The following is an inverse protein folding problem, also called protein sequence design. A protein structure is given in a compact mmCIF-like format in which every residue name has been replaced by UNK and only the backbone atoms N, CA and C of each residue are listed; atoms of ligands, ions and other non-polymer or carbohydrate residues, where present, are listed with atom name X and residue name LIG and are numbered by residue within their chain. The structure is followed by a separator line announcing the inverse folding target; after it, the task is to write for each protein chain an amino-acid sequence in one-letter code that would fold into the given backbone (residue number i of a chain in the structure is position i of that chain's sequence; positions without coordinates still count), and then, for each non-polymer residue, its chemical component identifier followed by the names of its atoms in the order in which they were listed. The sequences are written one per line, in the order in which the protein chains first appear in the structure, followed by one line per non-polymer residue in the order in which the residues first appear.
data_IF_034070488016
#
_entry.id   IF_034070488016
#
_cell.length_a   1.000
_cell.length_b   1.000
_cell.length_c   1.000
_cell.angle_alpha   90.00
_cell.angle_beta   90.00
_cell.angle_gamma   90.00
#
_symmetry.space_group_name_H-M   'P 1'
#
loop_
_entity.id
_entity.type
_entity.pdbx_description
1 polymer ?
#
# COMPACT_ATOMS: atom_id res chain seq x y z
N UNK A 1 -36.00 74.79 -34.82
CA UNK A 1 -35.54 75.41 -36.07
C UNK A 1 -33.95 75.82 -35.41
N UNK A 2 -33.04 75.05 -36.09
CA UNK A 2 -32.06 75.11 -36.03
C UNK A 2 -30.55 74.64 -35.22
N UNK A 3 -30.09 74.07 -35.57
CA UNK A 3 -28.63 73.54 -35.74
C UNK A 3 -27.56 74.05 -34.38
N UNK A 4 -26.57 73.20 -34.41
CA UNK A 4 -25.50 72.55 -34.79
C UNK A 4 -24.37 71.74 -33.62
N UNK A 5 -23.67 70.57 -34.71
CA UNK A 5 -22.67 69.92 -34.39
C UNK A 5 -21.25 70.49 -33.94
N UNK A 6 -20.60 70.18 -32.83
CA UNK A 6 -18.75 70.13 -33.57
C UNK A 6 -18.17 70.33 -31.83
N UNK A 7 -17.66 68.75 -31.40
CA UNK A 7 -16.12 68.44 -31.77
C UNK A 7 -15.30 69.17 -31.69
N UNK A 8 -14.09 68.98 -30.48
CA UNK A 8 -13.25 67.76 -30.48
C UNK A 8 -12.33 67.68 -29.49
N UNK A 9 -11.78 66.91 -28.66
CA UNK A 9 -10.15 66.66 -28.49
C UNK A 9 -9.56 66.49 -27.27
N UNK A 10 -9.44 65.04 -26.57
CA UNK A 10 -8.07 64.57 -25.51
C UNK A 10 -7.98 65.05 -24.30
N UNK A 11 -7.99 64.32 -23.70
CA UNK A 11 -6.90 63.56 -23.01
C UNK A 11 -7.15 62.31 -22.13
N UNK A 12 -6.24 61.21 -22.29
CA UNK A 12 -6.41 59.76 -21.73
C UNK A 12 -5.71 59.93 -19.88
N UNK A 13 -5.70 58.99 -19.34
CA UNK A 13 -4.98 58.49 -18.01
C UNK A 13 -5.94 57.55 -17.32
N UNK A 14 -5.31 56.07 -17.04
CA UNK A 14 -5.46 55.03 -16.54
C UNK A 14 -5.64 55.19 -15.24
N UNK A 15 -5.77 53.94 -14.45
CA UNK A 15 -5.84 53.03 -13.42
C UNK A 15 -7.22 52.54 -13.11
N UNK A 16 -7.06 51.25 -14.20
CA UNK A 16 -6.77 49.65 -13.50
C UNK A 16 -6.91 49.57 -11.69
N UNK A 17 -8.65 49.71 -11.33
CA UNK A 17 -8.49 48.28 -10.08
C UNK A 17 -9.94 47.35 -11.21
N UNK A 18 -9.31 46.45 -11.74
CA UNK A 18 -8.68 45.40 -11.05
C UNK A 18 -10.02 44.53 -10.39
N UNK A 19 -10.73 43.87 -11.38
CA UNK A 19 -11.31 42.53 -11.34
C UNK A 19 -10.18 41.46 -11.03
N UNK A 20 -10.83 41.00 -9.56
CA UNK A 20 -9.87 40.15 -9.31
C UNK A 20 -11.00 39.14 -10.43
N UNK A 21 -10.57 38.58 -11.50
CA UNK A 21 -10.90 37.78 -11.90
C UNK A 21 -10.55 36.22 -11.68
N UNK A 22 -10.97 35.64 -11.00
CA UNK A 22 -10.64 34.47 -10.02
C UNK A 22 -9.86 33.52 -11.54
N UNK A 23 -8.87 33.49 -11.87
CA UNK A 23 -7.96 32.93 -13.21
C UNK A 23 -8.41 31.20 -12.86
N UNK A 24 -9.35 30.87 -13.59
CA UNK A 24 -9.74 29.75 -13.59
C UNK A 24 -8.57 29.01 -13.97
N UNK A 25 -8.26 27.58 -13.96
CA UNK A 25 -7.13 26.94 -13.46
C UNK A 25 -6.97 26.44 -15.06
N UNK A 26 -5.52 26.77 -15.53
CA UNK A 26 -5.31 26.63 -17.08
C UNK A 26 -5.60 24.76 -17.13
N UNK A 27 -6.89 24.49 -17.91
CA UNK A 27 -7.02 23.10 -17.57
C UNK A 27 -5.74 22.11 -18.83
N UNK A 28 -5.26 22.76 -19.82
CA UNK A 28 -4.43 22.34 -20.64
C UNK A 28 -3.03 22.28 -19.76
N UNK A 29 -2.89 23.05 -19.18
CA UNK A 29 -1.61 23.12 -18.30
C UNK A 29 -1.34 22.11 -17.38
N UNK A 30 -2.81 22.07 -16.84
CA UNK A 30 -2.90 20.77 -15.41
C UNK A 30 -2.82 19.25 -16.42
N UNK A 31 -3.88 19.33 -17.52
CA UNK A 31 -3.64 17.94 -17.89
C UNK A 31 -2.07 17.38 -18.63
N UNK A 32 -1.61 18.38 -19.13
CA UNK A 32 -0.36 18.28 -19.25
C UNK A 32 0.95 17.71 -18.07
N UNK A 33 0.19 18.16 -16.96
CA UNK A 33 1.23 18.09 -15.21
C UNK A 33 1.04 16.70 -15.54
N UNK A 34 -0.11 16.49 -15.40
CA UNK A 34 -1.01 14.76 -14.76
C UNK A 34 -0.35 13.68 -16.01
N UNK A 35 0.12 14.10 -16.91
CA UNK A 35 0.66 13.03 -18.20
C UNK A 35 2.25 13.57 -17.99
N UNK A 36 2.89 14.64 -17.34
CA UNK A 36 3.98 14.20 -16.66
C UNK A 36 4.29 13.03 -15.91
N UNK A 37 3.25 13.65 -14.64
CA UNK A 37 3.70 12.91 -13.11
C UNK A 37 3.32 11.58 -12.86
N UNK A 38 1.93 11.01 -14.44
CA UNK A 38 1.70 9.69 -14.67
C UNK A 38 3.31 8.57 -15.32
N UNK A 39 3.98 9.79 -16.30
CA UNK A 39 5.06 8.90 -16.94
C UNK A 39 6.64 8.89 -15.70
N UNK A 40 5.80 9.67 -14.66
CA UNK A 40 7.21 9.43 -13.65
C UNK A 40 7.22 8.45 -13.23
N UNK A 41 5.80 8.03 -12.97
CA UNK A 41 5.14 6.38 -12.12
C UNK A 41 5.04 5.04 -13.25
N UNK A 42 5.89 5.46 -14.84
CA UNK A 42 5.74 4.62 -15.56
C UNK A 42 4.18 4.09 -16.21
N UNK A 43 3.24 5.37 -15.89
CA UNK A 43 1.87 5.34 -16.32
C UNK A 43 1.56 6.09 -17.61
N UNK A 44 0.46 6.00 -18.09
CA UNK A 44 0.78 7.03 -19.61
C UNK A 44 -1.05 7.12 -19.44
N UNK A 45 -0.82 8.66 -19.55
CA UNK A 45 -2.81 9.45 -19.42
C UNK A 45 -3.07 9.95 -20.68
N UNK A 46 -3.80 9.74 -21.02
CA UNK A 46 -4.33 10.09 -22.49
C UNK A 46 -5.60 10.85 -22.13
N UNK A 47 -6.20 12.06 -22.87
CA UNK A 47 -7.36 12.36 -23.23
C UNK A 47 -7.55 13.17 -24.30
N UNK A 48 -8.61 13.60 -24.85
CA UNK A 48 -9.05 14.04 -25.91
C UNK A 48 -9.04 15.62 -25.90
N UNK A 49 -9.74 16.39 -24.60
CA UNK A 49 -9.55 17.61 -24.26
C UNK A 49 -9.57 18.23 -23.03
N UNK A 50 -9.34 18.89 -22.85
CA UNK A 50 -9.32 19.72 -21.16
C UNK A 50 -9.78 21.08 -21.23
N UNK A 51 -10.74 21.51 -20.68
CA UNK A 51 -11.66 22.40 -20.21
C UNK A 51 -11.76 22.85 -18.43
N UNK A 52 -11.55 24.45 -18.88
CA UNK A 52 -12.05 24.98 -17.09
C UNK A 52 -13.49 25.53 -17.14
N UNK A 53 -14.37 24.88 -16.07
CA UNK A 53 -15.72 25.71 -15.58
C UNK A 53 -15.43 26.14 -14.43
N UNK A 54 -15.40 27.15 -14.39
CA UNK A 54 -15.07 27.80 -12.80
C UNK A 54 -13.79 27.47 -12.16
N UNK A 55 -13.33 26.98 -11.59
CA UNK A 55 -12.35 26.39 -10.79
C UNK A 55 -11.98 25.02 -11.00
N UNK A 56 -12.64 24.50 -11.60
CA UNK A 56 -13.07 22.95 -11.96
C UNK A 56 -12.13 22.47 -13.13
N UNK A 57 -11.65 21.59 -13.25
CA UNK A 57 -11.18 20.76 -14.70
C UNK A 57 -11.68 19.79 -15.12
N UNK A 58 -11.89 19.81 -16.59
CA UNK A 58 -12.96 18.41 -16.86
C UNK A 58 -11.92 17.85 -18.15
N UNK A 59 -11.02 16.69 -17.79
CA UNK A 59 -10.56 15.82 -18.91
C UNK A 59 -11.59 15.25 -19.71
N UNK A 60 -11.62 15.28 -21.05
CA UNK A 60 -12.49 14.22 -21.34
C UNK A 60 -12.06 12.97 -22.22
N UNK A 61 -12.93 11.95 -22.53
CA UNK A 61 -12.40 10.89 -22.63
C UNK A 61 -10.82 10.54 -22.24
N UNK A 62 -10.63 10.15 -21.23
CA UNK A 62 -9.51 10.44 -20.34
C UNK A 62 -9.09 8.27 -20.55
N UNK A 63 -7.93 8.14 -20.52
CA UNK A 63 -7.37 6.72 -20.66
C UNK A 63 -6.47 6.75 -19.99
N UNK A 64 -5.96 5.37 -19.41
CA UNK A 64 -5.36 4.83 -18.44
C UNK A 64 -4.72 3.84 -18.63
N UNK A 65 -3.22 3.83 -18.68
CA UNK A 65 -2.24 2.22 -18.55
C UNK A 65 -1.19 2.23 -17.98
N UNK A 66 -0.73 0.98 -17.71
CA UNK A 66 0.73 0.54 -17.36
C UNK A 66 1.05 0.95 -18.91
N UNK A 67 2.53 1.13 -18.59
CA UNK A 67 3.50 1.62 -20.03
C UNK A 67 3.64 -0.06 -20.56
N UNK A 68 2.94 0.06 -21.48
CA UNK A 68 3.11 -1.47 -22.46
C UNK A 68 1.85 -2.22 -22.30
N UNK A 69 1.08 -2.18 -22.03
CA UNK A 69 -0.52 -2.57 -21.93
C UNK A 69 -1.56 -1.31 -22.20
N UNK A 70 -2.65 -2.13 -22.49
CA UNK A 70 -4.05 -1.34 -23.29
C UNK A 70 -4.55 -0.50 -22.33
N UNK A 71 -4.54 0.91 -23.26
CA UNK A 71 -5.27 1.98 -22.29
C UNK A 71 -6.85 1.27 -21.85
N UNK A 72 -7.06 1.62 -20.65
CA UNK A 72 -8.46 1.75 -19.94
C UNK A 72 -9.14 2.47 -20.17
N UNK A 73 -10.16 2.76 -20.79
CA UNK A 73 -10.85 3.92 -21.22
C UNK A 73 -11.67 4.61 -19.52
N UNK A 74 -11.52 5.57 -19.22
CA UNK A 74 -11.64 5.94 -17.76
C UNK A 74 -13.30 7.16 -17.91
N UNK A 75 -13.29 7.19 -19.01
CA UNK A 75 -14.10 8.24 -19.71
C UNK A 75 -14.27 9.51 -19.08
N UNK A 76 -14.84 10.72 -18.74
CA UNK A 76 -14.91 12.17 -18.37
C UNK A 76 -14.63 11.88 -16.94
N UNK A 77 -13.19 12.66 -16.66
CA UNK A 77 -12.84 12.70 -15.24
C UNK A 77 -13.47 14.61 -14.71
N UNK A 78 -13.58 14.62 -13.70
CA UNK A 78 -14.08 16.06 -13.46
C UNK A 78 -12.72 16.51 -11.96
N UNK A 79 -12.16 17.33 -11.94
CA UNK A 79 -11.12 17.80 -10.88
C UNK A 79 -11.49 18.70 -10.33
N UNK A 80 -12.48 18.58 -9.03
CA UNK A 80 -12.92 19.89 -8.47
C UNK A 80 -11.69 20.86 -7.82
N UNK A 81 -12.43 22.03 -7.89
CA UNK A 81 -11.42 23.05 -7.12
C UNK A 81 -10.04 23.05 -7.30
N UNK A 82 -9.75 23.09 -8.80
CA UNK A 82 -8.57 23.44 -9.08
C UNK A 82 -7.70 24.53 -8.65
N UNK A 83 -6.43 24.63 -8.30
CA UNK A 83 -5.71 25.69 -7.85
C UNK A 83 -3.81 25.52 -8.28
N UNK A 84 -3.22 26.72 -8.55
CA UNK A 84 -1.81 26.52 -8.76
C UNK A 84 -0.90 26.58 -10.26
N UNK A 85 -0.33 25.99 -10.60
CA UNK A 85 0.55 26.10 -11.99
C UNK A 85 1.44 25.19 -11.74
N UNK A 86 1.76 24.81 -13.00
CA UNK A 86 3.34 23.92 -13.47
C UNK A 86 4.24 23.89 -12.71
N UNK A 87 4.68 25.82 -12.07
CA UNK A 87 5.48 25.69 -11.51
C UNK A 87 5.80 25.48 -10.43
N UNK A 88 4.23 25.90 -9.36
CA UNK A 88 4.33 25.63 -8.08
C UNK A 88 3.82 24.50 -7.86
N UNK A 89 3.43 23.83 -8.86
CA UNK A 89 2.60 22.34 -8.46
C UNK A 89 1.37 22.62 -8.65
N UNK A 90 -0.14 21.67 -8.69
CA UNK A 90 -1.71 22.46 -9.07
C UNK A 90 -1.72 21.20 -7.73
N UNK A 91 -2.86 21.40 -7.13
CA UNK A 91 -3.43 20.88 -5.97
C UNK A 91 -4.99 20.96 -6.84
N UNK A 92 -6.14 19.90 -6.02
CA UNK A 92 -7.10 19.47 -6.49
C UNK A 92 -8.40 19.15 -5.34
N UNK A 93 -9.30 19.85 -4.78
CA UNK A 93 -9.71 19.45 -3.61
C UNK A 93 -10.60 18.20 -3.62
N UNK A 94 -10.85 17.14 -4.85
CA UNK A 94 -11.33 16.09 -5.05
C UNK A 94 -11.38 16.12 -6.56
N UNK A 95 -11.75 14.47 -6.61
CA UNK A 95 -11.50 13.82 -7.35
C UNK A 95 -12.94 12.70 -7.17
N UNK A 96 -13.96 12.69 -7.74
CA UNK A 96 -15.04 12.09 -8.10
C UNK A 96 -14.88 10.65 -9.30
N UNK A 97 -15.00 9.81 -9.12
CA UNK A 97 -14.73 8.56 -9.66
C UNK A 97 -16.44 8.14 -10.21
N UNK A 98 -16.20 8.01 -11.12
CA UNK A 98 -18.11 7.57 -11.93
C UNK A 98 -18.16 6.49 -11.27
N UNK A 99 -19.06 5.61 -10.61
CA UNK A 99 -19.93 4.89 -10.56
C UNK A 99 -19.28 3.49 -11.61
N UNK A 100 -19.05 2.49 -11.21
CA UNK A 100 -18.59 1.52 -12.56
C UNK A 100 -19.81 0.76 -12.26
N UNK A 101 -20.71 0.61 -13.30
CA UNK A 101 -21.76 -1.03 -13.36
C UNK A 101 -21.13 -1.55 -14.97
N UNK A 102 -20.86 -2.76 -14.70
CA UNK A 102 -19.99 -3.67 -15.90
C UNK A 102 -20.58 -4.50 -16.07
N UNK A 103 -21.80 -4.79 -17.24
CA UNK A 103 -21.64 -6.91 -16.94
C UNK A 103 -20.97 -7.52 -18.45
N UNK A 104 -19.79 -8.43 -18.24
CA UNK A 104 -18.93 -9.23 -18.71
C UNK A 104 -19.54 -10.38 -18.88
N UNK A 105 -20.08 -10.88 -19.51
CA UNK A 105 -20.45 -12.54 -20.41
C UNK A 105 -21.58 -12.65 -19.02
N UNK A 106 -21.47 -13.39 -18.09
CA UNK A 106 -22.52 -13.71 -16.69
C UNK A 106 -22.05 -12.84 -15.41
N UNK A 107 -20.72 -12.54 -15.53
CA UNK A 107 -20.54 -11.14 -14.43
C UNK A 107 -20.51 -10.33 -14.47
N UNK A 108 -21.47 -9.31 -13.32
CA UNK A 108 -21.93 -8.02 -13.25
C UNK A 108 -20.98 -7.68 -12.06
N UNK A 109 -20.47 -6.48 -12.39
CA UNK A 109 -19.53 -5.77 -11.43
C UNK A 109 -19.96 -4.40 -10.94
N UNK A 110 -19.98 -3.72 -10.15
CA UNK A 110 -20.49 -2.43 -9.25
C UNK A 110 -19.67 -2.26 -8.40
N UNK A 111 -19.11 -1.08 -8.64
CA UNK A 111 -18.53 -0.04 -7.75
C UNK A 111 -18.57 1.35 -7.79
N UNK A 112 -18.94 1.71 -6.61
CA UNK A 112 -19.41 2.78 -5.87
C UNK A 112 -18.52 3.87 -5.55
N UNK A 113 -19.12 4.95 -5.19
CA UNK A 113 -18.65 6.09 -3.87
C UNK A 113 -17.23 5.76 -3.93
N UNK A 114 -16.08 5.57 -5.36
CA UNK A 114 -15.36 5.85 -5.62
C UNK A 114 -14.43 7.33 -5.33
N UNK A 115 -13.66 7.90 -4.26
CA UNK A 115 -13.01 9.29 -4.75
C UNK A 115 -11.46 9.42 -4.03
N UNK A 116 -10.96 10.89 -4.87
CA UNK A 116 -9.68 10.94 -4.19
C UNK A 116 -9.51 12.28 -3.35
N UNK A 117 -9.10 12.61 -2.88
CA UNK A 117 -9.22 14.26 -1.82
C UNK A 117 -8.21 14.54 -1.82
N UNK A 118 -7.54 15.75 -1.73
CA UNK A 118 -6.68 16.29 -1.76
C UNK A 118 -5.08 16.04 -2.15
N UNK A 119 -5.24 16.02 -3.62
CA UNK A 119 -4.54 15.48 -4.34
C UNK A 119 -3.42 16.79 -5.16
N UNK A 120 -2.16 16.36 -4.94
CA UNK A 120 -1.45 17.33 -5.34
C UNK A 120 -0.59 16.75 -6.69
N UNK A 121 -0.19 17.57 -7.22
CA UNK A 121 0.59 17.49 -8.85
C UNK A 121 1.45 18.09 -8.82
N UNK A 122 2.37 17.40 -7.30
CA UNK A 122 3.69 18.05 -7.38
C UNK A 122 4.95 18.23 -8.46
N UNK A 123 5.63 19.54 -8.51
CA UNK A 123 6.25 20.26 -9.60
C UNK A 123 7.61 19.40 -10.09
N UNK A 124 8.23 19.50 -11.06
CA UNK A 124 9.20 18.52 -11.20
C UNK A 124 10.53 18.88 -10.29
N UNK A 125 11.00 20.83 -9.74
CA UNK A 125 11.47 20.53 -8.42
C UNK A 125 10.62 20.68 -7.47
N UNK A 126 11.02 19.49 -6.74
CA UNK A 126 10.58 19.44 -5.41
C UNK A 126 11.17 19.42 -4.07
N UNK A 127 12.48 20.28 -4.81
CA UNK A 127 13.76 20.00 -3.40
C UNK A 127 12.81 21.32 -1.68
N UNK A 128 11.59 22.07 -2.02
CA UNK A 128 11.38 22.58 -1.57
C UNK A 128 10.26 22.41 -0.61
N UNK A 129 9.92 21.13 -0.97
CA UNK A 129 8.64 20.67 -0.80
C UNK A 129 9.05 19.41 0.88
N UNK A 130 8.20 19.18 2.00
CA UNK A 130 8.00 18.65 2.83
C UNK A 130 9.07 17.07 2.19
N UNK A 131 9.41 16.42 2.66
CA UNK A 131 10.85 15.04 2.67
C UNK A 131 10.02 13.59 2.49
N UNK A 132 7.88 13.98 2.71
CA UNK A 132 7.68 13.01 2.18
C UNK A 132 7.23 13.25 0.38
N UNK A 133 7.11 14.32 0.54
CA UNK A 133 6.72 14.89 -1.13
C UNK A 133 7.82 14.81 -2.05
N UNK A 134 8.90 14.75 -1.70
CA UNK A 134 9.90 14.85 -2.49
C UNK A 134 10.36 13.83 -3.42
N UNK A 135 9.71 12.34 -3.30
CA UNK A 135 10.20 11.14 -3.80
C UNK A 135 8.90 10.91 -4.80
N UNK A 136 7.85 11.82 -4.46
CA UNK A 136 6.72 11.09 -5.65
C UNK A 136 6.41 12.56 -5.72
N UNK A 137 5.99 12.59 -7.52
CA UNK A 137 5.47 13.60 -8.28
C UNK A 137 4.09 13.68 -7.85
N UNK A 138 3.21 12.41 -7.03
CA UNK A 138 1.82 12.65 -6.87
C UNK A 138 1.59 12.58 -5.04
N UNK A 139 0.69 13.24 -4.42
CA UNK A 139 0.15 13.23 -3.12
C UNK A 139 -1.20 13.40 -3.33
N UNK A 140 -1.96 12.21 -2.05
CA UNK A 140 -3.23 12.45 -1.68
C UNK A 140 -3.77 12.60 -0.49
N UNK A 141 -4.80 13.25 0.14
CA UNK A 141 -5.11 13.30 1.78
C UNK A 141 -5.90 12.28 1.31
N UNK A 142 -6.64 11.78 1.14
CA UNK A 142 -7.62 10.51 1.38
C UNK A 142 -7.86 10.08 -0.30
N UNK A 143 -8.10 8.62 0.08
CA UNK A 143 -8.49 8.08 -1.51
C UNK A 143 -9.87 7.13 -0.88
N UNK A 144 -10.55 6.67 -1.18
CA UNK A 144 -11.76 5.67 -0.68
C UNK A 144 -12.56 4.93 -1.58
N UNK A 145 -13.10 3.81 -1.92
CA UNK A 145 -14.31 3.20 -2.20
C UNK A 145 -14.94 2.79 -1.57
N UNK A 146 -17.03 3.14 -1.51
CA UNK A 146 -17.79 2.89 -0.61
C UNK A 146 -18.00 1.87 -0.89
N UNK A 147 -18.55 0.71 -1.79
CA UNK A 147 -18.45 -0.66 -1.97
C UNK A 147 -17.90 -1.06 -3.24
N UNK A 148 -17.96 -2.35 -2.87
CA UNK A 148 -17.45 -3.11 -4.29
C UNK A 148 -18.15 -4.12 -4.62
N UNK A 149 -18.99 -4.69 -5.88
CA UNK A 149 -19.79 -6.00 -5.37
C UNK A 149 -19.14 -6.43 -6.70
N UNK A 150 -19.27 -8.29 -7.14
CA UNK A 150 -19.40 -9.02 -7.76
C UNK A 150 -19.98 -9.63 -7.81
N UNK A 151 -20.99 -9.84 -8.80
CA UNK A 151 -22.19 -10.96 -8.99
C UNK A 151 -21.75 -12.13 -10.01
N UNK A 152 -21.93 -13.16 -10.36
CA UNK A 152 -21.65 -14.52 -11.34
C UNK A 152 -23.21 -14.93 -11.74
N UNK A 153 -23.73 -14.84 -12.53
CA UNK A 153 -25.12 -15.70 -12.85
C UNK A 153 -26.68 -14.60 -12.10
N UNK A 154 -26.16 -13.66 -11.62
CA UNK A 154 -27.07 -13.10 -10.96
C UNK A 154 -27.35 -13.86 -9.16
N UNK A 155 -25.77 -14.08 -8.84
CA UNK A 155 -25.66 -14.71 -7.29
C UNK A 155 -24.47 -13.93 -6.99
N UNK A 156 -24.55 -13.10 -6.04
CA UNK A 156 -23.45 -12.28 -5.20
C UNK A 156 -22.07 -13.51 -4.87
N UNK A 157 -21.07 -13.11 -5.75
CA UNK A 157 -20.05 -14.08 -5.05
C UNK A 157 -18.67 -13.35 -4.39
N UNK A 158 -18.50 -11.96 -4.71
CA UNK A 158 -17.88 -10.99 -4.22
C UNK A 158 -18.53 -9.72 -3.42
N UNK A 159 -17.99 -9.45 -2.41
CA UNK A 159 -18.60 -8.08 -2.04
C UNK A 159 -17.07 -7.34 -0.85
N UNK A 160 -16.85 -5.75 -1.31
CA UNK A 160 -16.15 -4.68 -0.88
C UNK A 160 -16.50 -4.04 -0.09
N UNK A 161 -16.54 -3.22 1.04
CA UNK A 161 -17.14 -2.06 1.22
C UNK A 161 -16.39 -1.17 2.77
N UNK A 162 -16.08 0.28 2.33
CA UNK A 162 -15.31 1.09 3.34
C UNK A 162 -13.95 0.74 3.12
N UNK A 163 -13.81 1.19 2.11
CA UNK A 163 -12.55 0.96 1.62
C UNK A 163 -11.63 2.44 2.00
N UNK A 164 -10.53 2.62 2.42
CA UNK A 164 -10.07 3.97 2.79
C UNK A 164 -8.79 4.46 3.05
N UNK A 165 -7.90 5.09 2.35
CA UNK A 165 -6.79 5.37 2.43
C UNK A 165 -6.48 6.77 2.94
N UNK A 166 -6.01 6.90 4.22
CA UNK A 166 -6.18 8.33 4.56
C UNK A 166 -3.96 8.73 4.62
N UNK A 167 -3.34 9.79 4.16
CA UNK A 167 -2.22 10.43 4.24
C UNK A 167 -1.67 11.69 4.86
N UNK A 168 -1.37 11.82 5.91
CA UNK A 168 -0.95 13.07 6.70
C UNK A 168 0.78 13.51 6.63
N UNK A 169 0.71 14.49 6.46
CA UNK A 169 2.41 15.19 6.88
C UNK A 169 1.96 15.90 8.18
N UNK A 170 2.67 15.42 9.01
CA UNK A 170 2.25 16.37 10.49
C UNK A 170 3.12 17.75 10.21
N UNK A 171 3.02 17.95 11.95
CA UNK A 171 3.49 19.42 11.94
C UNK A 171 4.82 19.33 12.30
N UNK A 172 5.27 18.06 12.71
CA UNK A 172 6.84 18.02 13.00
C UNK A 172 7.60 17.21 11.44
N UNK A 173 6.80 17.08 10.24
CA UNK A 173 7.11 16.73 9.21
C UNK A 173 6.94 14.83 9.25
N UNK A 174 6.65 14.53 10.01
CA UNK A 174 6.52 13.23 10.32
C UNK A 174 5.10 12.58 8.73
N UNK A 175 5.43 11.62 8.05
CA UNK A 175 4.48 11.22 7.71
C UNK A 175 3.17 9.97 8.48
N UNK A 176 2.17 9.89 8.15
CA UNK A 176 1.39 8.53 8.32
C UNK A 176 0.09 8.47 7.07
N UNK A 177 0.37 7.22 7.22
CA UNK A 177 -1.01 6.77 6.43
C UNK A 177 -1.53 5.73 7.32
N UNK A 178 -2.83 5.14 7.50
CA UNK A 178 -3.92 5.26 7.82
C UNK A 178 -4.57 4.21 6.71
N UNK A 179 -4.71 3.10 6.39
CA UNK A 179 -5.24 2.29 5.70
C UNK A 179 -6.02 1.27 5.96
N UNK A 180 -7.55 1.51 5.40
CA UNK A 180 -7.96 0.12 5.60
C UNK A 180 -9.08 -0.53 4.50
N UNK A 181 -8.63 -1.42 4.23
CA UNK A 181 -8.93 -2.26 2.73
C UNK A 181 -10.42 -2.43 2.57
N UNK A 182 -11.04 -2.24 3.65
CA UNK A 182 -12.17 -2.65 4.07
C UNK A 182 -12.66 -3.83 4.21
N UNK A 183 -14.40 -3.94 4.54
CA UNK A 183 -14.55 -5.40 4.85
C UNK A 183 -14.68 -6.35 3.33
N UNK A 184 -14.25 -7.55 3.31
CA UNK A 184 -14.67 -8.44 2.19
C UNK A 184 -15.50 -9.22 3.04
N UNK A 185 -16.17 -9.99 2.21
CA UNK A 185 -17.43 -11.10 2.21
C UNK A 185 -17.12 -11.92 0.76
N UNK A 186 -16.89 -13.18 0.34
CA UNK A 186 -16.16 -13.98 -0.60
C UNK A 186 -17.04 -15.25 -0.31
N UNK A 187 -17.89 -15.68 -1.62
CA UNK A 187 -18.82 -16.75 -1.77
C UNK A 187 -18.26 -17.87 -2.87
N UNK A 188 -17.56 -18.98 -2.09
CA UNK A 188 -16.83 -19.97 -3.24
C UNK A 188 -17.56 -21.01 -3.58
N UNK A 189 -19.00 -20.96 -2.96
CA UNK A 189 -19.92 -22.35 -3.86
C UNK A 189 -20.17 -21.79 -4.64
N UNK A 190 -19.86 -20.78 -5.49
CA UNK A 190 -19.92 -20.45 -7.14
C UNK A 190 -18.64 -20.23 -7.88
N UNK A 191 -17.50 -20.48 -6.85
CA UNK A 191 -16.22 -20.75 -7.70
C UNK A 191 -16.10 -21.87 -8.56
N UNK A 192 -14.70 -22.29 -9.54
CA UNK A 192 -14.13 -23.33 -10.46
C UNK A 192 -14.95 -24.58 -8.88
N UNK A 193 -14.97 -25.90 -9.94
CA UNK A 193 -15.48 -26.79 -8.98
C UNK A 193 -14.56 -27.50 -8.56
N UNK A 194 -12.89 -27.06 -8.49
CA UNK A 194 -11.86 -27.10 -7.69
C UNK A 194 -11.21 -26.45 -6.26
N UNK A 195 -11.94 -25.29 -6.07
CA UNK A 195 -11.83 -24.47 -5.36
C UNK A 195 -12.81 -24.98 -4.45
N UNK A 196 -14.53 -24.42 -5.08
CA UNK A 196 -15.85 -24.87 -4.49
C UNK A 196 -15.14 -25.99 -3.58
N UNK A 197 -15.36 -27.24 -4.05
CA UNK A 197 -15.00 -28.24 -3.35
C UNK A 197 -13.38 -28.14 -1.81
N UNK A 198 -12.42 -27.70 -2.29
CA UNK A 198 -12.03 -27.64 -1.48
C UNK A 198 -12.00 -26.71 0.06
N UNK A 199 -12.75 -25.38 -0.16
CA UNK A 199 -13.35 -24.23 0.45
C UNK A 199 -14.07 -25.14 1.02
N UNK A 200 -15.08 -25.97 0.67
CA UNK A 200 -16.53 -26.60 1.49
C UNK A 200 -15.74 -27.62 2.52
N UNK A 201 -14.53 -28.24 2.01
CA UNK A 201 -14.01 -29.37 2.58
C UNK A 201 -13.60 -28.59 4.10
N UNK A 202 -12.47 -27.76 3.83
CA UNK A 202 -12.06 -27.06 4.67
C UNK A 202 -13.21 -26.09 6.15
N UNK A 203 -14.11 -25.57 5.14
CA UNK A 203 -16.22 -25.62 5.96
C UNK A 203 -15.61 -24.22 6.10
N UNK A 204 -15.54 -23.56 4.75
CA UNK A 204 -14.99 -22.04 4.18
C UNK A 204 -15.91 -21.53 3.66
N UNK A 205 -17.26 -22.26 3.19
CA UNK A 205 -17.97 -21.45 1.57
C UNK A 205 -18.35 -20.47 1.45
N UNK A 206 -17.95 -19.81 2.78
CA UNK A 206 -17.89 -18.43 2.48
C UNK A 206 -16.68 -17.80 3.31
N UNK A 207 -16.50 -16.55 2.88
CA UNK A 207 -15.22 -16.31 4.04
C UNK A 207 -15.50 -14.97 4.03
N UNK A 208 -15.76 -14.01 5.03
CA UNK A 208 -15.89 -12.56 5.52
C UNK A 208 -14.14 -12.44 6.42
N UNK A 209 -13.89 -10.99 5.90
CA UNK A 209 -12.71 -10.61 6.77
C UNK A 209 -12.50 -9.32 6.75
N UNK A 210 -11.54 -8.43 7.03
CA UNK A 210 -10.94 -7.20 7.21
C UNK A 210 -9.67 -7.07 7.06
N UNK A 211 -8.76 -6.07 6.98
CA UNK A 211 -7.37 -5.65 6.67
C UNK A 211 -7.40 -4.16 7.10
N UNK A 212 -6.79 -4.38 7.78
CA UNK A 212 -6.71 -2.51 8.28
C UNK A 212 -5.11 -2.24 8.77
N UNK A 213 -4.41 -1.19 8.90
CA UNK A 213 -3.13 -1.15 9.31
C UNK A 213 -2.95 0.67 9.32
N UNK A 214 -1.58 0.87 9.49
CA UNK A 214 -1.21 2.46 9.69
C UNK A 214 0.29 2.08 9.59
N UNK A 215 1.08 3.27 9.17
CA UNK A 215 1.84 3.33 8.71
C UNK A 215 2.54 4.76 9.15
N UNK A 216 4.09 4.67 9.55
CA UNK A 216 4.72 5.95 9.73
C UNK A 216 5.83 6.56 9.51
N UNK A 217 6.44 7.27 8.85
CA UNK A 217 7.69 7.91 8.48
C UNK A 217 7.86 9.19 9.47
N UNK A 218 9.65 8.95 10.32
CA UNK A 218 9.88 10.07 10.46
C UNK A 218 11.38 10.49 9.80
N UNK A 219 11.40 11.19 8.80
CA UNK A 219 12.27 11.79 8.03
C UNK A 219 13.53 12.58 8.54
N UNK A 220 13.84 12.79 9.36
CA UNK A 220 14.68 12.81 10.29
C UNK A 220 15.18 11.96 10.83
N UNK A 221 14.96 10.97 11.68
CA UNK A 221 15.86 9.33 12.36
C UNK A 221 15.54 8.65 10.96
N UNK A 222 14.64 8.33 10.30
CA UNK A 222 14.65 7.28 8.85
C UNK A 222 14.02 6.25 9.29
N UNK A 223 13.11 6.59 10.77
CA UNK A 223 12.10 5.45 11.51
C UNK A 223 10.95 5.27 10.54
N UNK A 224 11.33 3.83 10.46
CA UNK A 224 9.71 3.63 9.15
C UNK A 224 8.73 2.59 10.21
N UNK A 225 7.64 2.51 10.57
CA UNK A 225 6.73 1.82 11.06
C UNK A 225 5.53 1.41 10.50
N UNK A 226 5.21 0.25 10.71
CA UNK A 226 3.83 -0.29 10.10
C UNK A 226 3.32 -0.90 11.80
N UNK A 227 2.35 -0.42 11.92
CA UNK A 227 1.89 -1.47 13.51
C UNK A 227 0.20 0.00 13.62
N UNK A 228 -0.83 -0.53 13.95
CA UNK A 228 -0.73 -2.12 13.41
C UNK A 228 -0.70 -2.21 12.07
N UNK A 229 -0.80 -3.87 11.77
CA UNK A 229 -1.02 -4.57 10.29
C UNK A 229 -2.01 -5.81 10.49
N UNK A 230 -3.22 -5.63 10.43
CA UNK A 230 -3.97 -6.96 10.82
C UNK A 230 -4.54 -6.78 9.44
N UNK A 231 -4.69 -8.85 9.24
CA UNK A 231 -5.53 -9.23 8.85
C UNK A 231 -6.77 -10.02 9.46
N UNK A 232 -7.99 -10.06 9.86
CA UNK A 232 -8.88 -10.56 10.36
C UNK A 232 -9.41 -11.35 9.31
N UNK A 233 -9.67 -13.18 10.08
CA UNK A 233 -10.91 -13.43 8.65
C UNK A 233 -11.65 -14.38 9.77
N UNK A 234 -12.97 -14.38 9.32
CA UNK A 234 -14.09 -14.16 10.14
C UNK A 234 -14.31 -16.00 10.36
N UNK A 235 -14.24 -16.50 11.22
CA UNK A 235 -14.29 -17.77 11.48
C UNK A 235 -12.71 -18.65 11.71
N UNK A 236 -12.08 -17.93 10.77
CA UNK A 236 -10.28 -18.71 10.47
C UNK A 236 -9.55 -18.35 11.44
N UNK A 237 -9.21 -16.68 11.75
CA UNK A 237 -8.27 -16.35 12.78
C UNK A 237 -7.74 -14.99 12.83
N UNK A 238 -6.88 -14.37 13.00
CA UNK A 238 -6.16 -12.70 13.01
C UNK A 238 -5.03 -12.83 12.73
N UNK A 239 -4.42 -12.61 11.64
CA UNK A 239 -2.85 -12.43 11.25
C UNK A 239 -2.23 -10.96 11.81
N UNK A 240 -1.82 -10.34 12.60
CA UNK A 240 -0.68 -9.46 13.37
C UNK A 240 0.55 -9.01 12.56
N UNK A 241 0.75 -8.46 12.39
CA UNK A 241 2.24 -7.85 11.87
C UNK A 241 2.52 -6.14 11.98
N UNK A 242 3.39 -6.10 12.58
CA UNK A 242 4.38 -5.00 13.34
C UNK A 242 5.78 -5.19 12.76
N UNK A 243 6.26 -4.01 12.37
CA UNK A 243 7.67 -4.02 12.17
C UNK A 243 7.90 -2.24 12.35
N UNK A 244 9.51 -2.04 12.83
CA UNK A 244 9.98 -1.02 13.24
C UNK A 244 11.08 -0.96 12.26
N UNK A 245 11.88 0.07 11.64
CA UNK A 245 13.20 -0.20 11.05
C UNK A 245 13.69 1.07 10.86
N UNK A 246 14.73 1.65 11.47
CA UNK A 246 15.72 3.23 10.91
C UNK A 246 16.64 3.13 10.41
N UNK A 247 16.87 3.93 9.57
CA UNK A 247 18.35 4.55 8.46
C UNK A 247 16.98 4.66 7.34
N UNK A 248 16.01 4.25 7.32
CA UNK A 248 15.65 4.88 5.56
C UNK A 248 14.92 6.49 5.66
N UNK A 249 16.32 6.56 5.73
CA UNK A 249 16.05 8.41 5.35
C UNK A 249 16.06 8.71 3.96
N UNK A 250 15.62 9.83 3.58
CA UNK A 250 15.64 11.21 2.57
C UNK A 250 17.04 10.38 1.79
N UNK A 251 17.90 10.66 2.53
CA UNK A 251 19.34 10.44 1.43
C UNK A 251 19.54 8.89 1.01
N UNK A 252 18.88 8.02 1.78
CA UNK A 252 18.85 6.24 1.59
C UNK A 252 17.92 6.10 0.53
N UNK A 253 16.57 7.31 0.26
CA UNK A 253 15.73 7.18 -0.46
C UNK A 253 16.16 7.57 -1.97
N UNK A 254 16.94 8.94 -2.15
CA UNK A 254 17.60 8.83 -3.10
C UNK A 254 18.45 8.37 -3.69
N UNK A 255 19.30 7.98 -3.05
CA UNK A 255 20.39 7.08 -3.46
C UNK A 255 20.14 5.78 -4.28
N UNK A 256 18.79 4.91 -3.14
CA UNK A 256 18.01 4.30 -3.97
C UNK A 256 17.74 4.11 -5.51
N UNK A 257 16.85 5.47 -5.36
CA UNK A 257 15.98 5.65 -7.08
C UNK A 257 16.95 5.97 -7.96
N UNK A 258 18.48 6.75 -7.49
CA UNK A 258 19.80 6.85 -8.71
C UNK A 258 20.70 5.78 -8.87
N UNK A 259 20.42 4.29 -8.04
CA UNK A 259 20.74 2.93 -8.13
C UNK A 259 20.01 2.40 -9.33
N UNK A 260 18.65 2.82 -8.76
CA UNK A 260 17.81 1.90 -10.12
C UNK A 260 17.64 2.47 -10.98
N UNK A 261 17.39 4.12 -11.42
CA UNK A 261 17.68 4.37 -12.76
C UNK A 261 18.84 3.96 -13.37
N UNK A 262 20.16 3.82 -12.55
CA UNK A 262 21.65 3.60 -13.49
C UNK A 262 21.59 2.35 -13.41
N UNK A 263 21.37 1.19 -12.64
CA UNK A 263 20.89 -0.22 -13.31
C UNK A 263 20.03 -0.18 -14.39
N UNK A 264 18.51 0.48 -14.81
CA UNK A 264 17.78 0.65 -15.63
C UNK A 264 18.10 0.84 -17.55
N UNK A 265 19.12 2.04 -16.81
CA UNK A 265 19.77 2.43 -18.30
C UNK A 265 21.34 1.55 -18.38
N UNK A 266 21.54 0.46 -17.48
CA UNK A 266 22.97 -0.14 -17.88
C UNK A 266 22.99 -1.10 -17.46
N UNK A 267 22.60 -2.53 -17.69
CA UNK A 267 21.90 -3.70 -16.91
C UNK A 267 23.05 -4.33 -16.60
N UNK A 268 24.79 -3.88 -17.20
CA UNK A 268 25.58 -4.67 -17.64
C UNK A 268 26.60 -4.35 -16.46
N UNK A 269 26.66 -2.97 -15.26
CA UNK A 269 26.87 -2.03 -14.59
C UNK A 269 26.87 -2.59 -13.33
N UNK A 270 26.37 -4.50 -13.06
CA UNK A 270 26.04 -4.67 -11.84
C UNK A 270 27.02 -4.65 -10.63
N UNK A 271 28.71 -5.09 -11.06
CA UNK A 271 29.05 -4.90 -9.87
C UNK A 271 29.70 -3.31 -9.20
N UNK A 272 29.33 -2.61 -9.79
CA UNK A 272 29.48 -1.24 -9.23
C UNK A 272 28.16 -1.36 -8.43
N UNK A 273 26.93 -1.56 -9.14
CA UNK A 273 25.60 -1.07 -8.14
C UNK A 273 25.52 -2.35 -7.27
N UNK A 274 26.09 -3.40 -6.83
CA UNK A 274 26.23 -4.09 -5.64
C UNK A 274 27.28 -3.63 -4.72
N UNK A 275 27.99 -2.93 -4.95
CA UNK A 275 28.86 -2.14 -3.78
C UNK A 275 27.95 -0.94 -3.41
N UNK A 276 27.66 -0.29 -4.63
CA UNK A 276 26.48 0.52 -3.78
C UNK A 276 25.58 0.36 -3.38
N UNK A 277 24.51 -1.00 -3.57
CA UNK A 277 23.37 -0.81 -2.56
C UNK A 277 24.23 -1.89 -1.27
N UNK A 278 25.09 -2.00 -1.21
CA UNK A 278 26.07 -2.70 0.01
C UNK A 278 26.48 -1.23 0.92
N UNK A 279 26.30 -0.57 0.59
CA UNK A 279 27.24 1.18 1.34
C UNK A 279 25.48 1.44 1.78
N UNK A 280 24.00 1.08 1.08
CA UNK A 280 23.07 1.62 1.76
C UNK A 280 22.68 0.59 2.57
N UNK A 281 22.56 -0.43 2.13
CA UNK A 281 22.58 -1.09 3.36
C UNK A 281 23.12 -1.40 4.69
N UNK A 282 23.99 -0.57 5.21
CA UNK A 282 24.98 -0.02 6.15
C UNK A 282 24.34 0.87 6.65
N UNK A 283 23.59 1.40 6.03
CA UNK A 283 22.66 2.78 6.93
C UNK A 283 21.31 2.46 7.21
N UNK A 284 20.73 1.18 7.12
CA UNK A 284 19.29 0.37 7.46
C UNK A 284 19.44 -0.34 9.46
N UNK A 285 19.25 -0.17 10.02
CA UNK A 285 19.13 -0.97 11.31
C UNK A 285 17.66 -1.74 11.56
N UNK A 286 17.14 -2.57 12.33
CA UNK A 286 16.06 -3.29 12.58
C UNK A 286 15.85 -3.05 14.12
N UNK A 287 14.55 -2.56 14.47
CA UNK A 287 14.06 -2.01 15.59
C UNK A 287 13.74 -2.86 16.01
N UNK A 288 12.43 -3.45 15.95
CA UNK A 288 11.59 -4.54 16.18
C UNK A 288 10.85 -4.88 15.04
N UNK A 289 10.31 -6.39 15.01
CA UNK A 289 9.49 -7.00 14.56
C UNK A 289 8.38 -8.15 14.93
N UNK A 290 7.40 -7.99 14.67
CA UNK A 290 6.36 -9.09 15.87
C UNK A 290 5.45 -9.53 14.51
N UNK A 291 5.04 -11.03 14.62
CA UNK A 291 3.87 -11.32 13.47
C UNK A 291 3.31 -12.35 13.97
N UNK A 292 2.06 -12.96 14.40
CA UNK A 292 1.29 -13.15 15.83
C UNK A 292 -0.08 -14.15 14.70
N UNK A 293 -0.35 -14.47 14.94
CA UNK A 293 -1.30 -15.70 14.15
C UNK A 293 -2.24 -15.90 15.33
N UNK A 294 -3.53 -15.33 15.70
CA UNK A 294 -4.48 -15.92 16.58
C UNK A 294 -5.60 -16.71 15.60
N UNK A 295 -5.37 -18.11 16.12
CA UNK A 295 -6.40 -18.87 15.85
C UNK A 295 -7.55 -18.62 15.87
N UNK A 296 -8.57 -18.87 15.38
CA UNK A 296 -10.28 -19.07 15.49
C UNK A 296 -10.37 -20.75 15.44
N UNK A 297 -10.58 -21.04 14.08
CA UNK A 297 -10.24 -22.52 13.91
C UNK A 297 -9.47 -22.75 12.38
N UNK A 298 -8.88 -21.73 12.12
CA UNK A 298 -8.06 -22.44 10.70
C UNK A 298 -7.66 -23.56 10.93
N UNK A 299 -6.53 -23.45 12.07
CA UNK A 299 -5.61 -24.57 12.06
C UNK A 299 -6.17 -25.97 12.56
N UNK A 300 -7.26 -25.83 13.34
CA UNK A 300 -7.84 -27.07 13.14
C UNK A 300 -8.33 -28.14 12.27
N UNK A 301 -9.29 -27.11 11.79
CA UNK A 301 -9.64 -27.05 10.22
C UNK A 301 -8.84 -27.51 8.89
N UNK A 302 -7.27 -27.04 9.10
CA UNK A 302 -6.27 -27.50 8.46
C UNK A 302 -5.81 -28.94 8.68
N UNK A 303 -5.54 -28.89 9.93
CA UNK A 303 -5.14 -30.31 10.43
C UNK A 303 -5.82 -31.39 10.33
N UNK A 304 -7.68 -31.16 10.20
CA UNK A 304 -8.36 -32.63 9.77
C UNK A 304 -8.17 -32.27 8.39
N UNK A 305 -8.08 -31.26 7.66
CA UNK A 305 -8.00 -31.48 6.01
C UNK A 305 -6.58 -32.46 5.32
N UNK A 306 -5.95 -32.04 5.95
CA UNK A 306 -4.50 -32.53 5.46
C UNK A 306 -4.24 -34.22 6.17
N UNK A 307 -5.04 -34.20 7.33
CA UNK A 307 -4.80 -35.44 8.14
C UNK A 307 -5.38 -36.74 7.13
N UNK A 308 -7.10 -36.18 6.51
CA UNK A 308 -7.90 -36.69 5.88
C UNK A 308 -6.91 -36.93 4.78
N UNK A 309 -6.67 -36.02 3.68
CA UNK A 309 -6.30 -36.39 2.18
C UNK A 309 -4.66 -36.94 2.15
N UNK A 310 -4.01 -37.35 3.64
CA UNK A 310 -2.88 -38.17 3.75
C UNK A 310 -3.16 -39.36 4.26
N UNK A 311 -4.31 -39.84 4.72
CA UNK A 311 -4.87 -40.96 5.37
C UNK A 311 -4.55 -41.02 6.69
N UNK A 312 -3.83 -40.32 7.41
CA UNK A 312 -3.48 -40.25 8.64
C UNK A 312 -4.85 -39.41 9.27
N UNK A 313 -4.13 -39.69 10.90
CA UNK A 313 -5.23 -38.69 12.42
C UNK A 313 -4.21 -37.17 12.08
N UNK A 314 -5.24 -36.37 12.86
CA UNK A 314 -4.65 -34.67 13.07
C UNK A 314 -3.30 -35.22 13.93
N UNK A 315 -3.49 -36.19 14.88
CA UNK A 315 -2.48 -36.44 15.62
C UNK A 315 -1.24 -37.29 15.18
N UNK A 316 -1.21 -37.45 14.18
CA UNK A 316 -0.19 -38.22 13.58
C UNK A 316 0.59 -36.91 12.24
N UNK A 317 -0.54 -36.14 12.05
CA UNK A 317 -0.05 -34.93 11.44
C UNK A 317 0.44 -34.10 12.33
N UNK A 318 0.55 -33.85 13.49
CA UNK A 318 1.04 -32.93 14.50
C UNK A 318 2.44 -33.69 14.61
N UNK A 319 2.51 -35.00 15.15
CA UNK A 319 3.72 -35.93 15.45
C UNK A 319 4.93 -35.18 14.54
N UNK A 320 4.18 -35.18 12.82
CA UNK A 320 5.17 -35.26 11.68
C UNK A 320 5.44 -33.87 11.92
N UNK A 321 4.65 -32.85 12.04
CA UNK A 321 5.60 -31.41 12.35
C UNK A 321 6.36 -31.43 13.48
N UNK A 322 5.74 -31.67 14.30
CA UNK A 322 6.65 -31.51 15.78
C UNK A 322 8.30 -32.40 15.24
N UNK A 323 8.25 -33.04 14.30
CA UNK A 323 9.52 -33.97 14.26
C UNK A 323 9.75 -33.05 13.43
N UNK A 324 9.36 -32.32 12.52
CA UNK A 324 9.91 -31.61 11.09
C UNK A 324 10.74 -30.28 11.55
N UNK A 325 9.95 -29.61 12.41
CA UNK A 325 10.75 -28.38 13.17
C UNK A 325 11.99 -28.31 13.43
N UNK A 326 12.68 -28.61 14.64
CA UNK A 326 13.93 -29.02 14.91
C UNK A 326 14.83 -29.48 13.65
N UNK A 327 14.36 -30.27 12.49
CA UNK A 327 15.61 -30.82 11.24
C UNK A 327 15.61 -29.16 10.74
N UNK A 328 14.55 -28.56 10.52
CA UNK A 328 14.54 -27.53 9.76
C UNK A 328 15.34 -26.60 10.37
N UNK A 329 15.12 -25.92 11.48
CA UNK A 329 16.34 -25.74 12.57
C UNK A 329 17.73 -26.00 12.81
N UNK A 330 17.85 -27.36 12.57
CA UNK A 330 18.76 -27.89 12.78
C UNK A 330 20.87 -27.05 11.75
N UNK A 331 19.86 -26.55 11.41
CA UNK A 331 21.19 -25.60 10.08
C UNK A 331 21.80 -23.96 10.86
N UNK A 332 20.85 -24.14 11.65
CA UNK A 332 21.46 -22.92 12.37
C UNK A 332 21.96 -22.84 13.56
N UNK A 333 22.05 -24.58 14.24
CA UNK A 333 22.94 -24.74 15.50
C UNK A 333 22.72 -23.89 16.40
N UNK A 334 21.48 -23.52 16.60
CA UNK A 334 21.29 -23.20 18.31
C UNK A 334 20.47 -23.55 18.64
N UNK A 335 20.47 -24.93 19.50
CA UNK A 335 19.77 -26.05 20.95
C UNK A 335 18.21 -24.95 21.19
N UNK A 336 18.63 -24.16 21.85
CA UNK A 336 18.12 -23.32 22.65
C UNK A 336 16.99 -22.50 21.94
N UNK A 337 17.55 -22.19 21.03
CA UNK A 337 16.19 -21.68 19.72
C UNK A 337 15.21 -22.36 19.28
N UNK A 338 15.91 -23.76 18.69
CA UNK A 338 15.49 -25.16 17.84
C UNK A 338 14.74 -25.56 19.45
N UNK A 339 15.16 -25.43 20.86
CA UNK A 339 13.59 -25.85 21.62
C UNK A 339 12.65 -24.96 21.94
N UNK A 340 13.09 -23.59 21.89
CA UNK A 340 12.13 -22.70 22.08
C UNK A 340 10.84 -22.96 21.26
N UNK A 341 11.25 -22.78 19.92
CA UNK A 341 10.48 -22.92 18.39
C UNK A 341 9.21 -24.36 18.27
N UNK A 342 10.41 -25.53 18.89
CA UNK A 342 9.50 -26.91 19.23
C UNK A 342 8.59 -26.66 19.41
N UNK A 343 8.65 -26.11 21.19
CA UNK A 343 7.62 -26.18 22.41
C UNK A 343 6.78 -24.97 22.05
N UNK A 344 7.13 -24.28 21.03
CA UNK A 344 6.07 -22.96 20.87
C UNK A 344 5.01 -23.84 19.66
N UNK A 345 5.42 -24.57 18.66
CA UNK A 345 5.20 -25.12 17.34
C UNK A 345 4.07 -26.06 18.54
N UNK A 346 4.56 -26.86 19.03
CA UNK A 346 3.90 -28.03 19.65
C UNK A 346 2.84 -27.62 20.50
N UNK A 347 3.05 -26.65 21.62
CA UNK A 347 2.10 -25.95 22.27
C UNK A 347 0.85 -25.39 21.12
N UNK A 348 0.99 -24.89 20.73
CA UNK A 348 0.22 -24.21 19.14
C UNK A 348 -0.71 -25.50 18.76
N UNK A 349 -0.02 -26.20 18.48
CA UNK A 349 -0.49 -27.05 17.12
C UNK A 349 -1.71 -28.00 18.05
N UNK A 350 -1.19 -28.69 19.82
CA UNK A 350 -2.32 -29.41 20.56
C UNK A 350 -3.09 -28.66 20.97
N UNK A 351 -3.31 -27.11 21.17
CA UNK A 351 -4.28 -26.22 21.34
C UNK A 351 -4.01 -24.67 20.93
N UNK A 352 -4.12 -24.98 19.61
CA UNK A 352 -4.50 -23.49 18.35
C UNK A 352 -5.39 -22.63 19.33
N UNK A 353 -4.57 -21.40 19.75
CA UNK A 353 -5.09 -19.98 19.92
C UNK A 353 -4.13 -19.22 19.65
N UNK A 354 -2.94 -19.04 19.82
CA UNK A 354 -1.91 -18.32 19.02
C UNK A 354 -0.20 -18.37 18.99
N UNK A 355 -0.01 -17.71 18.24
CA UNK A 355 1.69 -18.33 17.63
C UNK A 355 2.36 -16.44 17.40
N UNK A 356 2.67 -16.57 18.05
CA UNK A 356 3.42 -15.63 18.24
C UNK A 356 5.48 -15.87 17.63
N UNK A 357 5.95 -14.71 16.43
CA UNK A 357 7.51 -14.42 16.52
C UNK A 357 7.88 -13.39 16.18
N UNK A 358 8.21 -13.12 17.51
CA UNK A 358 9.13 -11.78 17.56
C UNK A 358 10.40 -11.11 17.60
N UNK A 359 10.69 -10.73 17.37
CA UNK A 359 12.29 -9.87 17.47
C UNK A 359 12.24 -7.90 18.27
N UNK A 360 12.71 -7.88 19.23
CA UNK A 360 12.95 -6.91 20.19
C UNK A 360 14.03 -6.64 20.93
N UNK A 361 15.07 -6.16 19.82
CA UNK A 361 16.47 -6.28 20.59
C UNK A 361 16.28 -4.62 21.24
N UNK A 362 17.06 -4.71 22.72
CA UNK A 362 16.86 -3.33 23.06
C UNK A 362 17.79 -2.30 22.91
N UNK A 363 18.00 -2.33 21.33
CA UNK A 363 18.98 -1.58 20.67
C UNK A 363 18.74 -1.78 19.19
N UNK A 364 18.46 -0.93 18.30
CA UNK A 364 18.27 -1.49 16.81
C UNK A 364 19.35 -1.54 16.29
N UNK A 365 19.53 -3.02 15.36
CA UNK A 365 20.33 -3.71 15.29
C UNK A 365 20.83 -3.36 13.25
N UNK A 366 21.84 -2.96 13.42
CA UNK A 366 22.23 -2.84 12.01
C UNK A 366 22.36 -3.87 10.98
N UNK A 367 21.80 -3.61 9.75
CA UNK A 367 21.08 -4.73 8.78
C UNK A 367 22.74 -5.67 8.45
N UNK A 368 23.74 -4.91 8.62
CA UNK A 368 25.28 -5.20 7.85
C UNK A 368 25.68 -6.53 9.35
N UNK A 369 25.44 -6.12 10.28
CA UNK A 369 25.29 -7.01 11.63
C UNK A 369 24.78 -8.38 11.34
N UNK A 370 23.31 -8.12 11.37
CA UNK A 370 22.70 -9.23 10.20
C UNK A 370 22.90 -10.09 10.03
N UNK A 371 23.87 -9.33 8.40
CA UNK A 371 24.26 -10.11 7.32
C UNK A 371 25.41 -11.04 7.94
N UNK A 372 26.12 -10.24 8.59
CA UNK A 372 27.63 -10.96 9.20
C UNK A 372 27.48 -12.07 10.12
N UNK A 373 26.22 -12.15 10.68
CA UNK A 373 25.85 -13.34 11.68
C UNK A 373 25.42 -14.26 11.04
N UNK A 374 24.56 -13.64 9.79
CA UNK A 374 24.19 -15.04 8.79
C UNK A 374 24.60 -15.53 8.47
N UNK A 375 25.88 -14.83 7.95
CA UNK A 375 26.90 -15.69 7.21
C UNK A 375 28.02 -16.66 7.89
N UNK A 376 28.51 -15.90 9.16
CA UNK A 376 29.46 -15.82 10.05
C UNK A 376 29.07 -16.95 11.04
N UNK A 377 27.85 -16.62 11.49
CA UNK A 377 27.70 -17.14 12.90
C UNK A 377 26.70 -17.53 13.20
N UNK A 378 25.91 -17.70 12.06
CA UNK A 378 24.23 -18.18 11.82
C UNK A 378 23.36 -18.49 13.11
N UNK A 379 24.43 -18.95 14.05
CA UNK A 379 23.66 -19.80 15.12
C UNK A 379 23.45 -18.43 16.35
N UNK A 380 24.47 -17.37 16.36
CA UNK A 380 23.89 -16.34 17.07
C UNK A 380 22.84 -14.68 16.82
N UNK A 381 21.97 -15.58 15.63
CA UNK A 381 21.32 -14.51 15.19
C UNK A 381 19.87 -14.29 16.25
N UNK A 382 18.98 -15.47 16.89
CA UNK A 382 18.73 -15.38 17.82
C UNK A 382 18.61 -14.64 18.81
N UNK A 383 19.87 -14.46 19.29
CA UNK A 383 20.59 -13.95 20.52
C UNK A 383 20.69 -12.43 20.16
N UNK A 384 21.23 -12.02 18.93
CA UNK A 384 21.25 -10.88 18.16
C UNK A 384 20.12 -9.96 17.89
N UNK A 385 18.94 -10.71 17.71
CA UNK A 385 17.62 -10.28 17.43
C UNK A 385 16.95 -10.38 18.03
N UNK A 386 17.21 -10.81 19.72
CA UNK A 386 16.04 -11.38 20.58
C UNK A 386 14.98 -11.94 20.02
N UNK A 387 15.29 -13.25 19.29
CA UNK A 387 14.05 -13.73 18.90
C UNK A 387 14.02 -14.53 19.50
N UNK A 388 12.12 -13.97 19.74
CA UNK A 388 11.35 -15.42 20.66
C UNK A 388 10.48 -15.92 19.63
N UNK A 389 10.06 -17.12 19.92
CA UNK A 389 8.72 -17.78 19.40
C UNK A 389 7.93 -18.43 20.77
N UNK A 390 6.55 -17.70 20.76
CA UNK A 390 5.93 -18.22 22.24
C UNK A 390 4.46 -18.65 21.32
N UNK A 391 3.40 -19.28 22.66
CA UNK A 391 2.73 -19.91 22.01
C UNK A 391 1.14 -19.86 23.12
N UNK A 392 0.57 -19.57 22.89
CA UNK A 392 -0.66 -19.14 23.62
C UNK A 392 -0.47 -18.31 25.10
N UNK A 393 0.34 -17.43 24.60
CA UNK A 393 0.50 -16.30 25.49
C UNK A 393 -0.56 -15.47 25.59
N UNK A 394 -1.02 -14.87 26.95
CA UNK A 394 -2.06 -14.19 26.92
C UNK A 394 -1.75 -12.51 26.81
N UNK A 395 -2.41 -12.34 25.64
CA UNK A 395 -2.37 -11.10 24.83
C UNK A 395 -3.10 -10.50 26.44
N UNK A 396 -2.74 -9.42 27.09
CA UNK A 396 -3.15 -8.32 27.98
C UNK A 396 -4.19 -7.57 27.30
N UNK A 397 -4.87 -7.73 27.15
CA UNK A 397 -5.67 -7.01 26.25
C UNK A 397 -5.65 -5.44 27.38
#
# INVERSE_FOLDING_TARGET
MFAKTSVSLTTIAVALMGSTAAFAADANAFGERLKAVAAEQNMTVGYASATSEGDDVILKAMTFSPKGEEPAQLGDITFEDVTGSTGEGWKVARVPIADIDVTEDDNHTVATGMSIEGVELLPEDRSSQPAAKQFSAFYFDKAGLEKLTVEKAGAKVFDLSNVSVENTINDDETFSSDFNFGTFDADFTKADPETAKTMTELGYGTLGGAIEGSASWDPKTGTLSLDPFDITVENAGNLSFTYEMAGYTPNFIQSMQQISKQMADNPEANQNAGMAMMGLLSQLSLGSADITFTDDSLTGKLLDYYSKQQGMTPQQLIGQVEAMVPAALAQLQNPEFQKQATDAVSTFLKDPKSLSVSIDPETPVPAMQIMGAAMGAPQTLPQVLSLEVTANDATED
#
